data_IF_855889050447
#
_entry.id   IF_855889050447
#
_cell.length_a   1.000
_cell.length_b   1.000
_cell.length_c   1.000
_cell.angle_alpha   90.00
_cell.angle_beta   90.00
_cell.angle_gamma   90.00
#
_symmetry.space_group_name_H-M   'P 1'
#
loop_
_entity.id
_entity.type
_entity.pdbx_description
1 polymer ?
#
# COMPACT_ATOMS: atom_id res chain seq x y z
N UNK A 1 49.16 7.05 3.02
CA UNK A 1 48.94 6.06 4.29
C UNK A 1 48.97 4.82 3.94
N UNK A 2 48.82 4.22 5.19
CA UNK A 2 49.56 2.96 5.61
C UNK A 2 48.56 2.48 5.39
N UNK A 3 48.64 0.32 5.01
CA UNK A 3 47.50 -0.28 5.33
C UNK A 3 46.69 -0.29 6.87
N UNK A 4 47.30 -0.08 7.53
CA UNK A 4 47.06 0.03 9.34
C UNK A 4 45.62 1.38 9.45
N UNK A 5 46.74 2.04 8.62
CA UNK A 5 45.82 3.98 8.76
C UNK A 5 44.77 3.95 7.96
N UNK A 6 44.42 2.69 6.64
CA UNK A 6 43.50 2.72 5.89
C UNK A 6 42.34 2.14 6.99
N UNK A 7 42.94 0.88 7.14
CA UNK A 7 42.23 -0.05 7.95
C UNK A 7 41.46 0.70 9.32
N UNK A 8 41.98 1.52 9.51
CA UNK A 8 41.78 2.25 11.08
C UNK A 8 40.68 3.22 10.23
N UNK A 9 40.93 4.32 9.55
CA UNK A 9 39.80 4.71 8.49
C UNK A 9 38.76 4.61 8.26
N UNK A 10 38.50 3.36 7.91
CA UNK A 10 37.55 2.08 7.46
C UNK A 10 36.55 1.96 8.64
N UNK A 11 37.12 1.65 9.82
CA UNK A 11 36.53 1.20 10.69
C UNK A 11 36.20 2.17 11.70
N UNK A 12 36.41 3.52 11.28
CA UNK A 12 36.15 4.77 12.01
C UNK A 12 34.49 5.11 10.89
N UNK A 13 34.84 4.67 9.99
CA UNK A 13 33.32 4.75 8.94
C UNK A 13 32.34 4.19 9.08
N UNK A 14 32.61 2.73 9.72
CA UNK A 14 30.83 1.75 9.49
C UNK A 14 29.82 2.52 10.75
N UNK A 15 30.24 3.04 11.60
CA UNK A 15 28.94 3.86 12.14
C UNK A 15 28.14 5.12 10.95
N UNK A 16 28.93 5.46 10.25
CA UNK A 16 28.55 6.57 9.30
C UNK A 16 27.71 6.02 8.45
N UNK A 17 28.68 4.38 7.87
CA UNK A 17 27.82 3.72 7.03
C UNK A 17 26.76 3.37 7.73
N UNK A 18 26.18 2.68 8.71
CA UNK A 18 25.32 2.08 9.49
C UNK A 18 24.28 2.98 9.25
N UNK A 19 24.75 4.40 10.29
CA UNK A 19 23.36 5.80 9.62
C UNK A 19 22.89 5.61 8.42
N UNK A 20 23.82 5.65 7.49
CA UNK A 20 23.33 6.15 5.78
C UNK A 20 22.27 4.77 5.58
N UNK A 21 22.66 3.36 5.87
CA UNK A 21 21.42 2.80 5.55
C UNK A 21 20.62 2.61 6.33
N UNK A 22 20.18 3.07 7.66
CA UNK A 22 19.27 3.50 8.06
C UNK A 22 18.20 4.41 7.69
N UNK A 23 18.74 5.36 7.52
CA UNK A 23 18.22 6.80 6.61
C UNK A 23 17.67 5.86 5.39
N UNK A 24 18.71 5.27 4.05
CA UNK A 24 18.06 4.84 2.70
C UNK A 24 17.04 4.04 3.41
N UNK A 25 17.15 3.39 4.12
CA UNK A 25 15.48 2.24 4.32
C UNK A 25 14.63 2.88 4.73
N UNK A 26 14.65 3.72 5.65
CA UNK A 26 13.25 4.60 6.25
C UNK A 26 13.03 5.31 5.03
N UNK A 27 13.76 6.34 4.10
CA UNK A 27 12.96 7.22 2.95
C UNK A 27 12.64 6.11 1.85
N UNK A 28 13.21 5.07 1.90
CA UNK A 28 12.68 3.74 0.57
C UNK A 28 10.63 3.62 1.21
N UNK A 29 11.15 3.16 2.45
CA UNK A 29 9.97 2.90 2.72
C UNK A 29 8.54 4.21 3.09
N UNK A 30 9.01 4.52 3.15
CA UNK A 30 8.22 6.23 3.36
C UNK A 30 7.51 6.72 1.44
N UNK A 31 8.57 6.19 0.86
CA UNK A 31 7.95 6.70 -0.35
C UNK A 31 7.67 4.77 -1.20
N UNK A 32 7.61 4.05 -0.70
CA UNK A 32 6.55 2.86 -0.83
C UNK A 32 5.25 2.71 -0.33
N UNK A 33 5.48 3.65 1.17
CA UNK A 33 3.55 4.00 1.62
C UNK A 33 3.27 4.99 0.60
N UNK A 34 3.67 6.12 0.49
CA UNK A 34 3.40 6.90 -0.46
C UNK A 34 2.55 6.12 -2.13
N UNK A 35 3.32 5.50 -2.47
CA UNK A 35 2.88 4.73 -3.73
C UNK A 35 1.61 3.87 -3.14
N UNK A 36 1.85 3.12 -2.49
CA UNK A 36 0.74 2.55 -2.03
C UNK A 36 -0.73 3.11 -2.29
N UNK A 37 -0.61 4.34 -1.33
CA UNK A 37 -1.63 5.40 -1.00
C UNK A 37 -1.80 5.97 -2.21
N UNK A 38 -0.84 6.47 -2.91
CA UNK A 38 -1.02 7.06 -4.47
C UNK A 38 -2.02 6.38 -5.50
N UNK A 39 -2.00 4.84 -5.06
CA UNK A 39 -2.50 3.91 -6.02
C UNK A 39 -4.13 3.24 -5.55
N UNK A 40 -4.32 3.52 -3.99
CA UNK A 40 -5.21 3.17 -3.83
C UNK A 40 -6.67 4.11 -3.84
N UNK A 41 -7.65 3.38 -4.06
CA UNK A 41 -8.74 3.73 -4.68
C UNK A 41 -9.21 4.81 -3.56
N UNK A 42 -10.53 5.89 -3.44
CA UNK A 42 -10.57 6.19 -5.21
C UNK A 42 -9.58 7.11 -5.43
N UNK A 43 -9.04 7.21 -6.88
CA UNK A 43 -7.98 7.80 -7.11
C UNK A 43 -8.55 9.07 -8.33
N UNK A 44 -7.76 10.38 -8.00
CA UNK A 44 -8.16 11.59 -8.91
C UNK A 44 -8.74 11.30 -10.13
N UNK A 45 -8.23 10.09 -10.77
CA UNK A 45 -8.87 9.53 -12.11
C UNK A 45 -10.25 8.91 -12.52
N UNK A 46 -10.63 8.72 -11.43
CA UNK A 46 -12.02 7.61 -11.09
C UNK A 46 -12.71 8.83 -11.26
N UNK A 47 -12.64 8.73 -12.90
CA UNK A 47 -14.12 9.64 -13.83
C UNK A 47 -15.91 9.58 -13.53
N UNK A 48 -16.31 10.46 -12.20
CA UNK A 48 -17.80 10.73 -12.25
C UNK A 48 -18.58 9.95 -12.04
N UNK A 49 -18.55 8.95 -12.15
CA UNK A 49 -19.12 7.49 -11.75
C UNK A 49 -19.32 7.50 -10.28
N UNK A 50 -19.89 7.84 -9.48
CA UNK A 50 -19.92 8.00 -8.26
C UNK A 50 -21.12 7.28 -7.91
N UNK A 51 -20.64 5.86 -7.41
CA UNK A 51 -21.38 5.14 -6.83
C UNK A 51 -21.79 5.92 -5.61
N UNK A 52 -22.48 6.50 -5.42
CA UNK A 52 -23.06 8.01 -4.21
C UNK A 52 -24.04 6.38 -3.65
N UNK A 53 -23.37 6.18 -2.09
CA UNK A 53 -24.27 5.57 -1.30
C UNK A 53 -23.50 5.91 0.47
N UNK A 54 -24.29 5.99 0.99
CA UNK A 54 -24.17 6.62 2.46
C UNK A 54 -22.99 6.04 3.41
N UNK A 55 -21.95 4.91 2.64
CA UNK A 55 -21.16 3.83 3.27
C UNK A 55 -20.23 4.14 2.00
N UNK A 56 -19.81 4.76 0.70
CA UNK A 56 -19.13 4.37 -0.44
C UNK A 56 -17.60 4.77 -0.42
N UNK A 57 -17.06 5.76 0.65
CA UNK A 57 -15.50 6.36 0.19
C UNK A 57 -14.87 6.92 1.75
N UNK A 58 -14.77 5.63 2.52
CA UNK A 58 -13.95 6.29 3.50
C UNK A 58 -12.58 6.13 2.99
N UNK A 59 -12.03 7.73 3.17
CA UNK A 59 -10.36 7.51 2.56
C UNK A 59 -9.37 6.67 3.50
N UNK A 60 -10.03 5.27 4.46
CA UNK A 60 -9.13 4.91 5.56
C UNK A 60 -8.34 4.14 5.27
N UNK A 61 -8.20 3.51 3.97
CA UNK A 61 -6.96 2.09 3.17
C UNK A 61 -6.24 3.02 2.90
N UNK A 62 -6.79 4.61 2.91
CA UNK A 62 -5.10 5.11 1.88
C UNK A 62 -4.44 5.14 3.47
N UNK A 63 -5.39 5.78 4.45
CA UNK A 63 -4.21 6.59 5.68
C UNK A 63 -3.96 5.10 6.18
N UNK A 64 -4.68 3.97 6.25
CA UNK A 64 -4.01 2.92 6.96
C UNK A 64 -2.63 2.31 6.18
N UNK A 65 -2.34 2.91 5.20
CA UNK A 65 -0.68 2.37 4.55
C UNK A 65 0.24 3.11 5.77
N UNK A 66 -0.32 4.76 6.09
CA UNK A 66 0.57 5.33 6.92
C UNK A 66 0.41 4.87 8.02
N UNK A 67 -0.36 5.01 8.62
CA UNK A 67 -0.72 4.01 10.55
C UNK A 67 0.21 2.79 10.50
N UNK A 68 -0.19 1.95 10.01
CA UNK A 68 0.22 0.69 10.09
C UNK A 68 1.62 0.17 9.72
N UNK A 69 1.95 0.71 8.76
CA UNK A 69 3.11 0.81 8.69
C UNK A 69 4.47 1.12 9.06
N UNK A 70 6.02 0.76 9.35
CA UNK A 70 6.75 0.95 10.14
C UNK A 70 8.15 1.40 9.81
N UNK A 71 8.19 2.39 9.23
CA UNK A 71 9.13 3.45 8.31
C UNK A 71 10.74 2.60 9.01
N UNK A 72 10.98 2.88 10.42
CA UNK A 72 11.87 3.04 11.03
C UNK A 72 12.08 1.28 11.08
N UNK A 73 13.51 1.45 10.62
CA UNK A 73 14.48 0.48 10.61
C UNK A 73 14.65 -0.30 11.50
N UNK A 74 14.29 -1.51 11.94
CA UNK A 74 14.39 -2.40 12.73
C UNK A 74 15.65 -3.33 12.84
N UNK A 75 17.28 -3.65 13.37
CA UNK A 75 17.93 -4.28 13.18
C UNK A 75 17.56 -5.80 13.71
N UNK A 76 17.68 -6.80 12.50
CA UNK A 76 17.78 -7.87 12.95
C UNK A 76 18.89 -8.70 12.72
N UNK A 77 19.94 -9.00 13.40
CA UNK A 77 21.14 -9.85 13.19
C UNK A 77 22.11 -9.06 12.25
N UNK A 78 22.46 -8.64 10.93
CA UNK A 78 23.04 -8.06 10.16
C UNK A 78 22.16 -7.33 9.00
N UNK A 79 20.89 -7.82 9.22
CA UNK A 79 19.71 -6.73 8.60
C UNK A 79 19.08 -5.91 8.69
N UNK A 80 18.84 -4.67 8.12
CA UNK A 80 17.57 -3.77 8.28
C UNK A 80 16.62 -4.47 7.74
N UNK A 81 15.12 -4.14 8.83
CA UNK A 81 13.79 -4.44 8.18
C UNK A 81 12.72 -3.30 8.55
N UNK A 82 12.22 -2.80 7.79
CA UNK A 82 11.30 -2.03 7.85
C UNK A 82 9.68 -2.71 7.53
N UNK A 83 8.43 -2.05 7.39
CA UNK A 83 7.35 -2.53 7.46
C UNK A 83 6.23 -1.77 6.22
N UNK A 84 6.00 -2.81 5.40
CA UNK A 84 4.95 -1.84 4.35
C UNK A 84 3.55 -2.83 5.34
N UNK A 85 2.24 -1.67 5.24
CA UNK A 85 1.44 -2.90 6.06
C UNK A 85 0.33 -1.78 5.76
N UNK A 86 -1.06 -2.63 6.04
CA UNK A 86 -2.81 -2.25 5.41
C UNK A 86 -3.48 -3.68 6.32
N UNK A 87 -4.10 -3.03 7.72
CA UNK A 87 -4.60 -3.63 8.37
C UNK A 87 -5.94 -4.03 7.90
N UNK A 88 -6.75 -3.24 7.03
CA UNK A 88 -7.90 -3.11 6.72
C UNK A 88 -8.09 -4.14 6.03
N UNK A 89 -9.36 -4.66 6.56
CA UNK A 89 -10.10 -6.35 6.32
C UNK A 89 -10.25 -6.25 5.13
N UNK A 90 -11.11 -5.49 4.07
CA UNK A 90 -11.06 -5.49 2.63
C UNK A 90 -9.70 -5.27 1.81
N UNK A 91 -8.53 -4.95 2.51
CA UNK A 91 -7.18 -4.38 1.30
C UNK A 91 -6.89 -5.06 0.38
N UNK A 92 -6.71 -6.55 1.15
CA UNK A 92 -6.27 -7.52 -0.17
C UNK A 92 -7.42 -7.64 -1.09
N UNK A 93 -8.75 -7.81 -0.71
CA UNK A 93 -9.19 -7.76 -2.12
C UNK A 93 -9.22 -6.47 -3.15
N UNK A 94 -8.95 -5.70 -2.71
CA UNK A 94 -8.69 -4.40 -3.66
C UNK A 94 -6.80 -4.60 -4.32
N UNK A 95 -6.13 -5.17 -3.31
CA UNK A 95 -4.74 -5.29 -4.16
C UNK A 95 -4.93 -6.40 -5.17
N UNK A 96 -5.19 -7.51 -4.49
CA UNK A 96 -5.03 -9.14 -5.13
C UNK A 96 -6.50 -9.04 -6.25
N UNK A 97 -7.18 -8.28 -6.03
CA UNK A 97 -8.36 -9.06 -6.47
C UNK A 97 -9.26 -9.99 -6.01
N UNK A 98 -10.77 -10.25 -6.40
CA UNK A 98 -11.58 -11.06 -5.70
C UNK A 98 -12.51 -11.79 -7.16
N UNK A 99 -12.91 -13.49 -6.40
CA UNK A 99 -13.79 -13.89 -7.40
C UNK A 99 -15.57 -13.21 -7.13
N UNK A 100 -16.28 -13.03 -8.02
CA UNK A 100 -17.59 -12.37 -7.56
C UNK A 100 -18.57 -13.49 -7.81
N UNK A 101 -19.23 -13.87 -6.81
CA UNK A 101 -20.78 -14.98 -6.52
C UNK A 101 -21.73 -14.36 -7.19
N UNK A 102 -22.52 -14.34 -8.28
CA UNK A 102 -23.59 -14.10 -8.29
C UNK A 102 -24.79 -14.76 -8.04
N UNK A 103 -25.47 -13.73 -6.98
CA UNK A 103 -26.46 -14.26 -5.84
C UNK A 103 -27.59 -13.15 -6.14
N UNK A 104 -29.01 -14.13 -5.52
CA UNK A 104 -29.91 -13.47 -5.17
C UNK A 104 -29.86 -12.61 -4.26
N UNK A 105 -30.22 -11.42 -3.94
CA UNK A 105 -30.30 -10.89 -2.70
C UNK A 105 -31.63 -10.56 -2.79
N UNK A 106 -32.52 -11.38 -1.80
CA UNK A 106 -34.09 -10.72 -1.32
C UNK A 106 -33.48 -9.39 -0.30
N UNK A 107 -34.65 -8.69 -0.92
CA UNK A 107 -35.18 -7.13 -0.37
C UNK A 107 -33.66 -6.32 -0.42
N UNK A 108 -33.39 -6.88 -1.23
CA UNK A 108 -31.90 -5.42 -2.07
C UNK A 108 -33.16 -4.83 -3.33
N UNK A 109 -32.70 -3.85 -3.25
CA UNK A 109 -33.68 -2.68 -4.47
C UNK A 109 -33.31 -1.39 -4.89
N UNK A 110 -33.22 -1.09 -6.73
CA UNK A 110 -33.15 0.36 -6.48
C UNK A 110 -34.73 1.30 -5.84
N UNK A 111 -34.17 2.26 -5.05
CA UNK A 111 -35.40 2.65 -4.87
C UNK A 111 -35.70 3.85 -6.21
N UNK A 112 -36.87 4.05 -6.87
CA UNK A 112 -37.33 4.38 -7.64
C UNK A 112 -37.09 5.77 -7.93
N UNK A 113 -37.35 6.69 -6.37
CA UNK A 113 -37.13 8.13 -6.31
C UNK A 113 -36.27 8.90 -6.14
N UNK A 114 -35.36 7.63 -5.17
CA UNK A 114 -33.99 8.46 -5.24
C UNK A 114 -32.95 8.09 -6.37
N UNK A 115 -32.97 6.64 -6.77
CA UNK A 115 -32.32 6.09 -7.94
C UNK A 115 -31.15 4.99 -7.07
N UNK A 116 -31.25 5.54 -5.47
CA UNK A 116 -30.18 4.75 -4.94
C UNK A 116 -30.54 3.29 -4.36
N UNK A 117 -29.53 2.51 -4.48
CA UNK A 117 -29.48 1.28 -4.01
C UNK A 117 -29.85 1.07 -2.47
N UNK A 118 -31.16 0.40 -2.41
CA UNK A 118 -31.63 0.02 -0.67
C UNK A 118 -31.29 -0.87 -0.47
N UNK A 119 -31.50 -1.46 1.11
CA UNK A 119 -31.75 -2.69 1.62
C UNK A 119 -33.11 -2.62 2.78
N UNK A 120 -34.21 -3.34 2.48
CA UNK A 120 -35.58 -3.69 2.98
C UNK A 120 -35.53 -5.11 3.40
N UNK A 121 -34.88 -5.88 4.46
CA UNK A 121 -35.23 -7.27 4.33
C UNK A 121 -36.67 -7.99 4.31
N UNK A 122 -37.88 -6.83 4.69
CA UNK A 122 -39.04 -7.84 4.66
C UNK A 122 -39.56 -7.10 3.35
N UNK A 123 -39.14 -6.59 2.32
CA UNK A 123 -39.18 -6.55 0.87
C UNK A 123 -39.39 -7.38 0.80
N UNK A 124 -40.47 -7.46 -1.22
CA UNK A 124 -41.00 -8.98 -1.42
C UNK A 124 -40.06 -8.90 -3.12
N UNK A 125 -39.50 -7.71 -3.25
CA UNK A 125 -38.29 -7.72 -3.90
C UNK A 125 -36.94 -7.69 -3.92
N UNK A 126 -35.62 -7.86 -4.69
CA UNK A 126 -35.08 -8.48 -4.54
C UNK A 126 -33.85 -8.15 -6.11
N UNK A 127 -32.40 -8.20 -5.90
CA UNK A 127 -31.23 -7.78 -7.13
C UNK A 127 -30.71 -9.16 -7.34
N UNK A 128 -30.60 -9.44 -8.09
CA UNK A 128 -28.86 -10.30 -8.37
C UNK A 128 -28.03 -9.59 -8.57
N UNK A 129 -27.09 -9.93 -7.14
CA UNK A 129 -25.55 -8.39 -6.91
C UNK A 129 -24.34 -9.96 -7.83
N UNK A 130 -23.33 -9.12 -7.97
CA UNK A 130 -22.53 -10.10 -8.99
C UNK A 130 -22.34 -9.22 -10.49
N UNK A 131 -21.13 -9.26 -10.70
CA UNK A 131 -21.04 -8.61 -11.81
C UNK A 131 -20.82 -9.51 -13.29
N UNK A 132 -20.91 -9.48 -14.18
CA UNK A 132 -21.30 -9.59 -15.38
C UNK A 132 -19.75 -11.29 -15.78
N UNK A 133 -18.59 -10.13 -15.11
CA UNK A 133 -17.76 -11.36 -15.07
C UNK A 133 -17.13 -11.80 -13.81
N UNK A 134 -16.15 -13.19 -13.65
CA UNK A 134 -16.84 -14.11 -12.24
C UNK A 134 -15.38 -13.68 -11.51
N UNK A 135 -14.63 -12.27 -11.83
CA UNK A 135 -13.76 -11.96 -10.87
C UNK A 135 -13.56 -10.43 -11.52
N UNK A 136 -12.85 -10.01 -10.31
CA UNK A 136 -12.13 -8.53 -10.01
C UNK A 136 -11.08 -8.72 -10.30
N UNK A 137 -10.12 -7.87 -10.89
CA UNK A 137 -8.75 -8.05 -10.88
C UNK A 137 -8.30 -6.91 -9.39
N UNK A 138 -7.47 -7.30 -8.97
CA UNK A 138 -6.56 -6.56 -8.34
C UNK A 138 -6.02 -5.42 -8.63
N UNK A 139 -5.54 -4.08 -8.35
CA UNK A 139 -4.43 -3.42 -8.63
C UNK A 139 -2.98 -3.46 -7.89
N UNK A 140 -2.38 -4.45 -7.15
CA UNK A 140 -1.75 -4.74 -7.21
C UNK A 140 -0.52 -3.98 -6.58
N UNK A 141 -1.08 -2.50 -5.50
CA UNK A 141 -0.49 -1.26 -5.16
C UNK A 141 0.99 -1.71 -3.97
N UNK A 142 0.63 -3.07 -3.43
CA UNK A 142 1.90 -3.37 -3.03
C UNK A 142 3.35 -4.08 -3.78
N UNK A 143 2.75 -4.27 -4.90
CA UNK A 143 4.15 -5.24 -5.83
C UNK A 143 4.89 -3.61 -6.44
N UNK A 144 3.53 -2.54 -6.57
CA UNK A 144 4.37 -1.35 -7.07
C UNK A 144 4.85 -0.44 -6.33
N UNK A 145 4.23 -0.87 -4.91
CA UNK A 145 5.44 -0.16 -3.51
C UNK A 145 6.55 -0.62 -3.65
N UNK A 146 6.86 -2.09 -3.78
CA UNK A 146 7.95 -2.95 -2.94
C UNK A 146 8.93 -2.02 -4.67
N UNK A 147 8.57 -1.76 -5.87
CA UNK A 147 9.34 -1.59 -6.86
C UNK A 147 10.01 -0.46 -6.63
N UNK A 148 9.03 0.93 -5.99
CA UNK A 148 8.96 2.06 -5.61
C UNK A 148 10.50 1.81 -4.68
N UNK A 149 10.22 0.85 -3.64
CA UNK A 149 10.83 0.79 -2.66
C UNK A 149 12.43 0.42 -3.03
N UNK A 150 12.62 -0.35 -3.79
CA UNK A 150 13.67 -0.56 -4.77
C UNK A 150 15.05 0.06 -5.31
N UNK A 151 14.16 0.96 -6.13
CA UNK A 151 14.33 1.75 -6.86
C UNK A 151 15.00 3.28 -5.92
N UNK A 152 14.43 3.56 -4.73
CA UNK A 152 14.59 4.52 -3.93
C UNK A 152 16.07 4.44 -3.11
N UNK A 153 15.90 2.89 -2.61
CA UNK A 153 17.09 2.35 -1.62
C UNK A 153 18.34 2.35 -2.81
N UNK A 154 18.31 1.56 -3.84
CA UNK A 154 19.23 1.54 -4.93
C UNK A 154 20.13 3.43 -5.21
N UNK A 155 19.07 4.27 -5.07
CA UNK A 155 19.50 5.70 -5.53
C UNK A 155 20.13 5.94 -4.04
N UNK A 156 19.27 6.02 -2.30
CA UNK A 156 20.38 6.13 -1.96
C UNK A 156 21.45 6.02 -0.74
N UNK A 157 21.10 4.18 -1.33
CA UNK A 157 22.57 3.08 -1.55
C UNK A 157 24.06 4.05 -2.28
N UNK A 158 23.67 4.62 -2.96
CA UNK A 158 24.67 4.89 -4.36
C UNK A 158 25.59 6.18 -2.91
N UNK A 159 25.13 6.99 -2.04
CA UNK A 159 25.46 7.70 -1.77
C UNK A 159 26.58 6.86 -0.56
N UNK A 160 26.01 5.35 -0.36
CA UNK A 160 27.20 5.22 0.95
C UNK A 160 28.62 4.75 0.02
N UNK A 161 28.77 4.87 -1.19
CA UNK A 161 29.84 4.49 -2.06
C UNK A 161 30.81 5.62 -1.59
N UNK A 162 30.15 7.37 -1.83
CA UNK A 162 31.01 8.68 -1.30
C UNK A 162 31.44 7.81 0.00
N UNK A 163 30.78 7.66 0.94
CA UNK A 163 31.47 7.44 2.60
C UNK A 163 32.75 6.39 2.59
N UNK A 164 32.72 5.51 1.34
CA UNK A 164 33.45 4.42 1.23
C UNK A 164 34.67 5.39 0.57
N UNK A 165 34.90 6.35 -0.29
CA UNK A 165 35.90 6.72 -1.11
C UNK A 165 36.59 7.65 -0.27
#
# INVERSE_FOLDING_TARGET
MTLMERARQLRSTVPQIEATMKRACRNATLRAIEKAAELTPPTQDDDGDDLRGTSTRSGEMKQHWATDSKPDPRKSGSAYKTTLANDMEYASYVNDGHRMDRHFVPGLYIDPESGLLEYAPGAKVGIVVGTKTTRVPGIFMVDEAKKEYKRVLRRELGRVREVIE
#
